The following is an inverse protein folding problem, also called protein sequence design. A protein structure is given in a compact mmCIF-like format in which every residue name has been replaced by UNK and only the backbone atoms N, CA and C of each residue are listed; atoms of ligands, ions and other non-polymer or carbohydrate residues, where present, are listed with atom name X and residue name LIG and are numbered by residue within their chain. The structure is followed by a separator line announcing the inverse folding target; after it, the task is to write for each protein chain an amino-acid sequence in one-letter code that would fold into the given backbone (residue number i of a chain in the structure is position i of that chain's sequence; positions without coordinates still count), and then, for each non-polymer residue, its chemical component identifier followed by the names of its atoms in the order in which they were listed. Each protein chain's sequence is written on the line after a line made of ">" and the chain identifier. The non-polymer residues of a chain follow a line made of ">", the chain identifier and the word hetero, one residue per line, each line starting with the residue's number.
data_IF_721587543548
#
_entry.id   IF_721587543548
#
_cell.length_a   1.000
_cell.length_b   1.000
_cell.length_c   1.000
_cell.angle_alpha   90.00
_cell.angle_beta   90.00
_cell.angle_gamma   90.00
#
_symmetry.space_group_name_H-M   'P 1'
#
loop_
_entity.id
_entity.type
_entity.pdbx_description
1 polymer ?
#
# COMPACT_ATOMS: atom_id res chain seq x y z
N UNK A 1 -10.83 20.31 -5.40
CA UNK A 1 -11.45 19.37 -5.60
C UNK A 1 -10.38 18.21 -4.77
N UNK A 2 -10.55 17.52 -4.57
CA UNK A 2 -9.79 15.86 -3.64
C UNK A 2 -9.53 14.90 -4.44
N UNK A 3 -8.44 13.70 -4.50
CA UNK A 3 -9.04 12.80 -5.16
C UNK A 3 -8.72 11.83 -3.51
N UNK A 4 -9.46 10.46 -3.64
CA UNK A 4 -9.87 9.58 -2.73
C UNK A 4 -9.35 8.38 -3.15
N UNK A 5 -8.12 7.54 -2.55
CA UNK A 5 -8.01 6.08 -2.91
C UNK A 5 -7.53 5.42 -2.38
N UNK A 6 -7.91 4.05 -2.20
CA UNK A 6 -7.64 2.77 -1.64
C UNK A 6 -7.79 1.78 -1.99
N UNK A 7 -6.78 0.40 -1.37
CA UNK A 7 -7.07 -0.58 -2.05
C UNK A 7 -6.24 -1.13 -2.81
N UNK A 8 -5.09 -0.67 -2.49
CA UNK A 8 -3.59 -0.84 -3.53
C UNK A 8 -3.35 -1.93 -4.09
N UNK A 9 -3.25 -2.60 -2.68
CA UNK A 9 -2.57 -3.96 -2.50
C UNK A 9 -0.93 -4.19 -3.43
N UNK A 10 -0.35 -3.17 -3.39
CA UNK A 10 0.57 -3.65 -4.18
C UNK A 10 1.19 -3.50 -5.48
N UNK A 11 -0.25 -3.12 -5.90
CA UNK A 11 -0.37 -3.18 -7.48
C UNK A 11 0.38 -1.76 -8.27
N UNK A 12 1.66 -1.79 -8.40
CA UNK A 12 2.02 -0.20 -8.38
C UNK A 12 1.81 -0.11 -9.94
N UNK A 13 1.24 -1.00 -11.16
CA UNK A 13 1.15 -0.35 -12.86
C UNK A 13 -0.19 0.06 -12.15
N UNK A 14 -1.23 -0.15 -11.50
CA UNK A 14 -2.45 0.44 -11.49
C UNK A 14 -2.70 1.25 -10.40
N UNK A 15 -1.69 1.56 -9.57
CA UNK A 15 -1.36 2.96 -8.84
C UNK A 15 -1.34 4.37 -9.68
N UNK A 16 0.41 3.91 -10.40
CA UNK A 16 0.72 4.31 -11.22
C UNK A 16 -0.10 5.52 -12.65
N UNK A 17 -1.31 4.50 -13.23
CA UNK A 17 -2.56 5.02 -14.42
C UNK A 17 -3.31 5.94 -12.82
N UNK A 18 -3.76 5.20 -11.84
CA UNK A 18 -4.65 6.58 -11.28
C UNK A 18 -4.16 7.33 -11.09
N UNK A 19 -2.87 7.62 -10.82
CA UNK A 19 -2.17 8.74 -9.93
C UNK A 19 -1.42 9.68 -11.11
N UNK A 20 -1.60 9.00 -12.57
CA UNK A 20 -1.46 10.28 -13.88
C UNK A 20 -3.10 10.71 -14.06
N UNK A 21 -3.83 9.50 -13.71
CA UNK A 21 -5.46 10.21 -14.66
C UNK A 21 -5.38 11.45 -13.21
N UNK A 22 -5.13 11.45 -12.29
CA UNK A 22 -5.52 12.65 -10.31
C UNK A 22 -4.91 13.54 -11.22
N UNK A 23 -3.50 13.06 -11.93
CA UNK A 23 -2.73 14.36 -12.34
C UNK A 23 -3.43 15.36 -13.39
N UNK A 24 -3.65 14.60 -13.99
CA UNK A 24 -4.19 15.36 -15.29
C UNK A 24 -5.35 15.77 -15.34
N UNK A 25 -6.41 15.71 -14.31
CA UNK A 25 -7.44 16.20 -13.68
C UNK A 25 -6.84 17.59 -12.80
N UNK A 26 -5.72 18.12 -12.80
CA UNK A 26 -4.80 18.94 -12.19
C UNK A 26 -5.66 19.29 -10.62
N UNK A 27 -5.55 17.69 -9.69
CA UNK A 27 -6.08 18.10 -8.30
C UNK A 27 -4.24 17.39 -7.91
N UNK A 28 -4.79 18.22 -7.04
CA UNK A 28 -3.60 18.45 -6.03
C UNK A 28 -3.28 17.46 -4.70
N UNK A 29 -4.73 17.68 -3.66
CA UNK A 29 -5.10 17.03 -2.82
C UNK A 29 -5.17 15.59 -2.82
N UNK A 30 -4.45 14.86 -2.23
CA UNK A 30 -5.02 13.17 -2.82
C UNK A 30 -4.95 12.57 -1.58
N UNK A 31 -5.78 11.83 -1.05
CA UNK A 31 -5.49 10.88 0.34
C UNK A 31 -6.01 9.46 -0.06
N UNK A 32 -5.11 8.88 0.88
CA UNK A 32 -5.12 7.14 0.95
C UNK A 32 -5.37 6.50 2.07
N UNK A 33 -6.20 5.65 1.73
CA UNK A 33 -7.61 5.67 2.53
C UNK A 33 -6.79 4.11 4.07
N UNK A 34 -5.72 3.49 3.09
CA UNK A 34 -5.04 2.16 3.87
C UNK A 34 -4.82 1.22 2.50
N UNK A 35 -4.66 0.53 2.83
CA UNK A 35 -4.00 -1.03 2.23
C UNK A 35 -3.54 -1.22 1.14
N UNK A 36 -2.28 -0.01 1.08
CA UNK A 36 -1.45 0.12 0.16
C UNK A 36 -0.24 -1.14 -0.06
N UNK A 37 -0.29 -2.43 0.50
CA UNK A 37 0.50 -3.80 0.57
C UNK A 37 -0.53 -4.92 0.46
N UNK A 38 0.27 -6.08 0.19
CA UNK A 38 -0.61 -7.19 0.30
C UNK A 38 -0.13 -8.09 -0.90
N UNK A 39 -1.24 -8.13 -1.84
CA UNK A 39 -1.63 -9.09 -2.62
C UNK A 39 -1.09 -9.40 -3.85
N UNK A 40 -0.17 -8.06 -4.31
CA UNK A 40 0.74 -7.76 -5.44
C UNK A 40 2.22 -7.81 -5.33
N UNK A 41 3.04 -7.61 -6.01
CA UNK A 41 4.54 -8.02 -5.90
C UNK A 41 5.46 -6.67 -5.58
N UNK A 42 4.78 -5.62 -5.44
CA UNK A 42 5.59 -3.99 -5.50
C UNK A 42 5.10 -2.83 -4.00
N UNK A 43 5.25 -3.99 -2.90
CA UNK A 43 4.78 -3.34 -1.70
C UNK A 43 5.35 -2.08 -1.50
N UNK A 44 6.80 -2.16 -1.90
CA UNK A 44 7.71 -0.96 -1.42
C UNK A 44 7.58 0.43 -2.25
N UNK A 45 7.46 0.12 -3.92
CA UNK A 45 7.02 0.82 -4.79
C UNK A 45 5.44 1.50 -4.09
N UNK A 46 4.48 0.92 -4.06
CA UNK A 46 3.42 1.47 -3.18
C UNK A 46 3.56 2.09 -2.48
N UNK A 47 4.34 1.82 -1.00
CA UNK A 47 4.61 2.58 -0.16
C UNK A 47 5.43 3.55 -0.19
N UNK A 48 6.21 3.62 -1.04
CA UNK A 48 7.36 5.20 -1.36
C UNK A 48 5.86 6.17 -2.32
N UNK A 49 5.21 5.72 -2.94
CA UNK A 49 4.24 6.48 -3.57
C UNK A 49 3.24 6.84 -2.45
N UNK A 50 2.43 6.21 -2.12
CA UNK A 50 1.44 6.49 -1.22
C UNK A 50 2.19 7.52 0.24
N UNK A 51 3.21 7.11 1.02
CA UNK A 51 3.65 8.27 1.82
C UNK A 51 4.09 9.32 1.35
N UNK A 52 4.29 9.32 0.08
CA UNK A 52 4.75 10.69 -0.40
C UNK A 52 2.83 11.67 -1.16
N UNK A 53 2.03 11.16 -0.22
CA UNK A 53 0.60 11.90 -0.63
C UNK A 53 0.40 12.92 0.34
N UNK A 54 -0.23 13.74 0.31
CA UNK A 54 -1.37 14.50 1.03
C UNK A 54 -1.26 14.24 2.26
N UNK A 55 -2.26 12.81 2.12
CA UNK A 55 -2.50 11.70 3.75
C UNK A 55 -2.74 10.46 3.18
N UNK A 56 -2.04 9.46 4.03
CA UNK A 56 -2.06 8.25 3.85
C UNK A 56 -2.52 7.61 4.88
N UNK A 57 -3.25 7.33 5.28
CA UNK A 57 -4.16 6.41 6.69
C UNK A 57 -3.20 5.02 6.77
N UNK A 58 -3.20 4.32 7.65
CA UNK A 58 -3.14 2.94 8.12
C UNK A 58 -3.95 2.10 7.81
N UNK A 59 -4.24 1.05 6.78
CA UNK A 59 -4.98 0.07 6.38
C UNK A 59 -4.50 -0.96 7.48
N UNK A 60 -5.87 -2.12 7.19
CA UNK A 60 -5.82 -3.39 8.45
C UNK A 60 -4.43 -4.19 7.74
N UNK A 61 -3.98 -4.14 6.68
CA UNK A 61 -2.45 -4.55 5.68
C UNK A 61 -1.67 -3.86 6.20
N UNK A 62 -1.73 -3.11 6.72
CA UNK A 62 -0.60 -2.42 7.32
C UNK A 62 -0.44 -2.87 8.49
N UNK A 63 -1.45 -2.78 9.58
CA UNK A 63 -1.61 -2.89 10.47
C UNK A 63 -1.04 -4.75 10.60
N UNK A 64 -1.30 -5.52 9.80
CA UNK A 64 -1.36 -6.81 10.17
C UNK A 64 -0.20 -7.34 9.78
N UNK A 65 1.12 -6.01 8.96
CA UNK A 65 2.16 -6.40 8.76
C UNK A 65 2.98 -5.70 10.29
N UNK A 66 2.31 -5.03 10.57
CA UNK A 66 3.08 -4.50 12.00
C UNK A 66 3.21 -5.20 13.49
N UNK A 67 1.37 -5.80 13.15
CA UNK A 67 1.24 -6.80 14.66
C UNK A 67 0.70 -8.22 14.02
N UNK A 68 1.89 -9.20 14.62
CA UNK A 68 1.54 -10.49 13.97
C UNK A 68 0.20 -11.32 14.13
N UNK A 69 0.14 -11.06 15.30
CA UNK A 69 -1.86 -11.36 15.54
C UNK A 69 -2.77 -11.39 15.01
N UNK A 70 -2.60 -9.62 14.36
CA UNK A 70 -3.41 -9.11 12.98
C UNK A 70 -3.86 -9.86 12.29
N UNK A 71 -2.29 -10.25 11.68
CA UNK A 71 -1.91 -11.24 10.32
C UNK A 71 -2.85 -12.66 10.33
N UNK A 72 -3.17 -13.34 11.89
CA UNK A 72 -3.45 -14.62 12.32
C UNK A 72 -5.09 -14.30 11.59
N UNK A 73 -5.57 -13.15 12.23
CA UNK A 73 -7.22 -12.83 11.42
C UNK A 73 -7.81 -13.60 10.01
N UNK A 74 -6.66 -12.94 9.16
CA UNK A 74 -6.78 -12.94 7.79
C UNK A 74 -7.21 -14.27 7.32
N UNK A 75 -7.50 -14.70 6.05
CA UNK A 75 -7.87 -15.33 5.10
C UNK A 75 -6.31 -16.52 4.90
N UNK A 76 -6.35 -17.16 4.92
CA UNK A 76 -4.62 -17.88 4.17
C UNK A 76 -3.75 -17.13 3.42
N UNK A 77 -5.03 -16.86 2.40
CA UNK A 77 -4.29 -16.03 0.95
C UNK A 77 -3.74 -14.76 1.70
N UNK A 78 -4.33 -13.72 2.18
CA UNK A 78 -4.33 -12.77 2.66
C UNK A 78 -2.65 -12.54 4.09
N UNK A 79 -2.83 -13.68 4.25
CA UNK A 79 -2.02 -13.99 5.33
C UNK A 79 -0.14 -14.12 4.96
N UNK A 80 -0.85 -14.61 3.56
CA UNK A 80 0.60 -15.73 2.96
C UNK A 80 1.27 -14.27 2.25
N UNK A 81 0.28 -13.65 1.73
CA UNK A 81 0.87 -11.84 1.50
C UNK A 81 1.43 -10.90 1.76
N UNK A 82 1.18 -10.85 3.46
CA UNK A 82 1.44 -10.32 4.56
C UNK A 82 2.80 -10.74 5.00
N UNK A 83 2.89 -12.12 4.86
CA UNK A 83 4.21 -13.12 5.10
C UNK A 83 5.11 -12.71 4.64
N UNK A 84 5.13 -12.66 2.88
CA UNK A 84 5.67 -12.52 2.07
C UNK A 84 6.29 -11.03 1.80
N UNK A 85 5.07 -10.02 2.06
CA UNK A 85 5.71 -8.64 2.19
C UNK A 85 6.55 -8.25 3.07
N UNK A 86 6.63 -8.85 4.03
CA UNK A 86 7.19 -9.28 5.35
C UNK A 86 8.55 -8.88 5.15
N UNK A 87 9.04 -10.72 4.27
CA UNK A 87 10.44 -10.90 3.91
C UNK A 87 10.97 -9.92 3.20
N UNK A 88 10.10 -9.37 1.57
CA UNK A 88 10.19 -8.11 0.93
C UNK A 88 11.29 -6.90 1.83
N UNK A 89 10.34 -6.52 2.65
CA UNK A 89 10.92 -5.41 3.41
C UNK A 89 12.38 -5.40 4.00
N UNK A 90 12.55 -6.78 4.98
CA UNK A 90 13.18 -6.85 5.79
C UNK A 90 14.93 -7.37 5.03
N UNK A 91 14.91 -7.61 3.94
CA UNK A 91 15.89 -8.30 3.18
C UNK A 91 17.02 -7.38 2.56
N UNK A 92 16.49 -6.00 3.05
CA UNK A 92 17.50 -4.90 2.85
C UNK A 92 17.88 -4.08 3.87
N UNK A 93 18.68 -4.08 4.80
CA UNK A 93 19.24 -3.43 5.68
C UNK A 93 19.90 -1.84 5.09
N UNK A 94 19.55 -1.06 5.30
CA UNK A 94 19.95 0.27 4.54
C UNK A 94 21.23 0.59 4.53
N UNK A 95 21.86 0.62 3.40
CA UNK A 95 22.98 1.55 2.68
C UNK A 95 22.79 2.87 3.53
#
# INVERSE_FOLDING_TARGET
>A
MQAIISDIHANLEALKVVLDDIRDQKIKEIVCLGDFIGYGPNPRECIDLCVGLNCALKGNHEEALMEEFEAQNFNPKARSAIEWTRAQLSMLSPS
#
